data_IF_255962221177
#
_entry.id   IF_255962221177
#
_cell.length_a   1.000
_cell.length_b   1.000
_cell.length_c   1.000
_cell.angle_alpha   90.00
_cell.angle_beta   90.00
_cell.angle_gamma   90.00
#
_symmetry.space_group_name_H-M   'P 1'
#
loop_
_entity.id
_entity.type
_entity.pdbx_description
1 polymer ?
#
# COMPACT_ATOMS: atom_id res chain seq x y z
N UNK A 1 27.98 3.95 -22.87
CA UNK A 1 25.92 3.81 -22.92
C UNK A 1 25.32 5.66 -23.65
N UNK A 2 24.64 5.82 -24.47
CA UNK A 2 24.23 7.02 -24.66
C UNK A 2 22.82 6.81 -24.27
N UNK A 3 22.92 8.27 -23.28
CA UNK A 3 21.42 8.57 -22.30
C UNK A 3 19.74 8.45 -22.59
N UNK A 4 19.69 8.94 -24.41
CA UNK A 4 19.20 8.49 -25.00
C UNK A 4 18.87 6.90 -25.41
N UNK A 5 19.36 6.53 -25.13
CA UNK A 5 19.20 4.98 -25.29
C UNK A 5 18.53 4.57 -24.44
N UNK A 6 18.68 4.75 -23.22
CA UNK A 6 17.94 4.33 -22.12
C UNK A 6 16.67 4.25 -21.84
N UNK A 7 16.47 5.66 -21.68
CA UNK A 7 15.04 6.14 -21.97
C UNK A 7 14.14 5.36 -23.11
N UNK A 8 14.61 5.37 -24.16
CA UNK A 8 14.35 4.54 -25.29
C UNK A 8 13.80 3.45 -24.95
N UNK A 9 14.59 2.37 -24.51
CA UNK A 9 14.79 1.17 -23.66
C UNK A 9 13.47 1.07 -22.53
N UNK A 10 13.94 1.92 -21.61
CA UNK A 10 12.36 1.82 -20.72
C UNK A 10 11.03 2.34 -22.05
N UNK A 11 10.73 3.23 -22.41
CA UNK A 11 10.00 3.06 -23.16
C UNK A 11 9.61 2.31 -23.97
N UNK A 12 10.35 1.80 -24.59
CA UNK A 12 9.82 0.69 -25.18
C UNK A 12 9.08 -0.74 -24.43
N UNK A 13 10.00 -1.00 -23.22
CA UNK A 13 9.39 -1.82 -22.60
C UNK A 13 7.96 -1.43 -21.77
N UNK A 14 7.61 -0.12 -21.34
CA UNK A 14 6.08 0.45 -20.74
C UNK A 14 5.58 0.49 -22.07
N UNK A 15 5.96 0.36 -23.10
CA UNK A 15 4.91 0.52 -24.58
C UNK A 15 4.75 -0.41 -24.81
N UNK A 16 5.38 -1.59 -24.77
CA UNK A 16 4.86 -2.89 -24.90
C UNK A 16 4.18 -3.35 -23.82
N UNK A 17 3.93 -2.96 -22.62
CA UNK A 17 3.25 -3.68 -21.40
C UNK A 17 1.99 -2.77 -21.62
N UNK A 18 1.68 -1.30 -21.55
CA UNK A 18 0.83 -0.56 -21.55
C UNK A 18 -0.43 -0.19 -23.00
N UNK A 19 0.42 -0.46 -24.03
CA UNK A 19 0.30 0.02 -25.32
C UNK A 19 0.31 1.71 -25.81
N UNK A 20 1.35 2.06 -25.36
CA UNK A 20 1.51 3.76 -25.76
C UNK A 20 2.09 3.41 -27.23
N UNK A 21 1.49 4.82 -27.86
CA UNK A 21 1.72 5.10 -29.12
C UNK A 21 3.01 5.59 -29.07
N UNK A 22 3.78 5.41 -30.26
CA UNK A 22 5.22 5.52 -30.35
C UNK A 22 5.73 6.99 -30.76
N UNK A 23 4.45 7.94 -31.08
CA UNK A 23 4.45 9.43 -31.10
C UNK A 23 4.74 9.79 -29.21
N UNK A 24 4.67 8.95 -28.32
CA UNK A 24 4.56 9.55 -26.98
C UNK A 24 6.34 9.39 -26.66
N UNK A 25 7.37 8.66 -27.33
CA UNK A 25 8.22 8.98 -26.83
C UNK A 25 9.35 9.93 -26.68
N UNK A 26 8.73 10.99 -27.10
CA UNK A 26 9.77 12.64 -27.57
C UNK A 26 8.85 12.95 -25.83
N UNK A 27 7.49 13.21 -25.38
CA UNK A 27 6.85 13.73 -24.36
C UNK A 27 7.36 12.87 -23.23
N UNK A 28 7.78 11.37 -23.25
CA UNK A 28 7.95 10.78 -22.03
C UNK A 28 9.41 11.17 -21.39
N UNK A 29 10.25 10.81 -22.67
CA UNK A 29 11.85 11.13 -22.52
C UNK A 29 11.51 13.10 -21.81
N UNK A 30 11.21 13.73 -22.42
CA UNK A 30 10.98 15.18 -21.80
C UNK A 30 10.80 15.39 -20.26
N UNK A 31 9.49 14.28 -19.98
CA UNK A 31 8.94 14.34 -18.61
C UNK A 31 10.39 13.95 -17.63
N UNK A 32 11.27 13.43 -17.96
CA UNK A 32 11.97 12.40 -16.83
C UNK A 32 13.33 13.23 -16.94
N UNK A 33 13.50 13.96 -18.02
CA UNK A 33 15.20 14.54 -18.26
C UNK A 33 15.43 15.87 -17.32
N UNK A 34 14.67 16.19 -17.09
CA UNK A 34 14.99 17.68 -15.92
C UNK A 34 15.09 16.59 -14.62
N UNK A 35 14.78 15.49 -14.05
CA UNK A 35 15.42 15.00 -13.01
C UNK A 35 16.77 14.24 -13.19
N UNK A 36 16.88 14.00 -14.10
CA UNK A 36 18.24 13.27 -14.75
C UNK A 36 19.65 13.89 -13.88
N UNK A 37 20.92 13.66 -13.41
CA UNK A 37 21.82 14.24 -13.53
C UNK A 37 22.99 14.38 -14.46
N UNK A 38 22.77 13.37 -15.32
CA UNK A 38 24.15 13.15 -16.82
C UNK A 38 22.96 12.75 -17.60
N UNK A 39 23.10 12.99 -18.90
CA UNK A 39 23.71 14.82 -18.22
C UNK A 39 22.77 15.87 -18.22
N UNK A 40 23.08 17.01 -16.73
CA UNK A 40 22.89 17.91 -16.22
C UNK A 40 21.90 18.90 -17.07
N UNK A 41 20.22 18.90 -16.83
CA UNK A 41 19.66 19.60 -17.33
C UNK A 41 19.40 21.03 -17.33
N UNK A 42 18.71 21.50 -18.07
CA UNK A 42 18.84 22.69 -18.06
C UNK A 42 17.41 23.55 -17.26
N UNK A 43 17.32 24.63 -16.94
CA UNK A 43 16.69 25.34 -16.17
C UNK A 43 15.02 24.51 -16.74
N UNK A 44 14.86 25.25 -17.88
CA UNK A 44 13.51 25.23 -18.51
C UNK A 44 13.14 23.46 -19.02
N UNK A 45 14.37 22.38 -18.50
CA UNK A 45 13.95 21.16 -18.23
C UNK A 45 13.72 20.62 -16.92
N UNK A 46 14.16 20.99 -16.24
CA UNK A 46 14.18 21.43 -14.45
C UNK A 46 12.47 21.40 -14.44
N UNK A 47 11.76 22.93 -14.70
CA UNK A 47 10.48 23.47 -14.66
C UNK A 47 9.80 22.86 -15.23
N UNK A 48 10.06 22.28 -16.77
CA UNK A 48 8.92 21.51 -17.02
C UNK A 48 8.64 19.61 -16.70
N UNK A 49 9.70 19.05 -16.67
CA UNK A 49 9.33 17.98 -15.89
C UNK A 49 8.79 18.21 -14.31
N UNK A 50 9.25 19.29 -13.64
CA UNK A 50 8.61 19.59 -12.04
C UNK A 50 6.67 19.74 -12.38
N UNK A 51 6.58 21.14 -13.42
CA UNK A 51 5.06 21.23 -14.04
C UNK A 51 3.85 19.94 -14.14
N UNK A 52 5.10 18.85 -14.85
CA UNK A 52 4.75 17.31 -15.81
C UNK A 52 3.95 16.53 -14.09
N UNK A 53 5.05 16.32 -13.24
CA UNK A 53 4.49 16.21 -11.95
C UNK A 53 3.58 16.56 -10.79
N UNK A 54 3.66 17.93 -11.16
CA UNK A 54 2.26 18.53 -10.00
C UNK A 54 1.34 18.38 -10.81
N UNK A 55 1.20 17.93 -12.72
CA UNK A 55 0.09 17.26 -12.89
C UNK A 55 -0.13 16.31 -13.16
N UNK A 56 0.84 14.91 -12.99
CA UNK A 56 0.60 13.47 -12.73
C UNK A 56 0.04 13.51 -11.67
N UNK A 57 0.82 14.04 -10.28
CA UNK A 57 0.96 13.80 -8.61
C UNK A 57 -1.21 13.79 -8.89
N UNK A 58 -1.62 14.85 -9.46
CA UNK A 58 -3.40 14.98 -9.17
C UNK A 58 -4.04 13.97 -10.12
N UNK A 59 -3.47 13.31 -11.30
CA UNK A 59 -3.95 12.31 -11.89
C UNK A 59 -3.71 10.90 -10.97
N UNK A 60 -2.43 10.76 -10.65
CA UNK A 60 -2.47 9.35 -9.77
C UNK A 60 -3.70 9.61 -8.77
N UNK A 61 -3.72 10.51 -7.69
CA UNK A 61 -4.74 10.57 -6.68
C UNK A 61 -5.98 10.62 -7.08
N UNK A 62 -6.42 11.18 -8.59
CA UNK A 62 -7.85 10.93 -8.67
C UNK A 62 -7.94 9.88 -9.20
N UNK A 63 -7.16 9.10 -10.00
CA UNK A 63 -6.89 7.08 -10.91
C UNK A 63 -7.44 6.79 -9.10
N UNK A 64 -6.25 6.75 -8.50
CA UNK A 64 -6.77 6.25 -7.20
C UNK A 64 -7.36 5.96 -6.41
N UNK A 65 -8.30 7.41 -5.79
CA UNK A 65 -9.49 7.76 -5.32
C UNK A 65 -10.60 6.71 -6.00
N UNK A 66 -10.73 6.88 -7.42
CA UNK A 66 -11.12 6.14 -8.52
C UNK A 66 -11.36 4.53 -8.32
N UNK A 67 -10.55 4.30 -8.15
CA UNK A 67 -10.11 2.84 -8.19
C UNK A 67 -10.30 2.35 -6.74
N UNK A 68 -10.09 3.22 -5.58
CA UNK A 68 -10.57 2.51 -4.36
C UNK A 68 -12.17 2.44 -4.64
N UNK A 69 -12.87 3.64 -4.87
CA UNK A 69 -14.08 3.76 -4.69
C UNK A 69 -15.21 2.60 -5.36
N UNK A 70 -14.59 2.26 -6.78
CA UNK A 70 -15.39 1.32 -7.53
C UNK A 70 -15.15 0.25 -6.71
N UNK A 71 -14.09 -0.24 -6.48
CA UNK A 71 -13.30 -1.98 -6.23
C UNK A 71 -13.97 -2.06 -4.40
N UNK A 72 -14.18 -1.12 -3.41
CA UNK A 72 -14.09 -1.50 -2.20
C UNK A 72 -15.72 -0.27 -2.16
N UNK A 73 -17.04 -0.55 -2.74
CA UNK A 73 -17.76 0.06 -1.90
C UNK A 73 -18.47 -0.57 -1.14
N UNK A 74 -18.30 -0.97 -0.36
CA UNK A 74 -18.67 -1.67 1.33
C UNK A 74 -17.73 -1.28 2.26
N UNK A 75 -16.24 -0.73 2.04
CA UNK A 75 -15.45 0.12 2.85
C UNK A 75 -15.90 1.99 3.41
N UNK A 76 -16.05 2.25 4.35
CA UNK A 76 -16.27 3.43 4.94
C UNK A 76 -15.25 4.19 4.12
N UNK A 77 -15.06 6.08 4.46
CA UNK A 77 -14.22 6.97 3.64
C UNK A 77 -13.03 6.87 4.24
N UNK A 78 -13.07 6.39 5.81
CA UNK A 78 -11.83 6.92 6.79
C UNK A 78 -10.83 5.36 6.27
N UNK A 79 -11.58 4.30 5.67
CA UNK A 79 -10.42 3.32 5.29
C UNK A 79 -9.77 3.78 4.26
N UNK A 80 -10.86 4.24 3.13
CA UNK A 80 -10.22 4.29 1.91
C UNK A 80 -9.30 5.27 1.56
N UNK A 81 -9.89 6.43 2.36
CA UNK A 81 -8.76 7.34 3.06
C UNK A 81 -6.98 7.15 3.46
N UNK A 82 -7.05 6.38 4.50
CA UNK A 82 -5.80 6.08 4.74
C UNK A 82 -5.21 4.96 3.49
N UNK A 83 -5.88 4.08 3.07
CA UNK A 83 -5.70 2.66 1.95
C UNK A 83 -5.19 3.87 0.87
N UNK A 84 -5.42 5.27 0.43
CA UNK A 84 -4.97 5.97 -0.69
C UNK A 84 -3.76 6.81 -0.28
N UNK A 85 -3.91 7.29 1.40
CA UNK A 85 -2.50 7.91 1.49
C UNK A 85 -1.35 7.33 1.75
N UNK A 86 -1.53 5.81 2.20
CA UNK A 86 -0.46 4.61 1.63
C UNK A 86 -0.17 4.70 0.20
N UNK A 87 -0.81 4.34 -0.58
CA UNK A 87 -0.67 3.72 -2.17
C UNK A 87 0.15 5.28 -2.71
N UNK A 88 -0.88 6.42 -2.74
CA UNK A 88 -0.01 7.63 -3.11
C UNK A 88 1.44 8.21 -2.15
N UNK A 89 2.01 7.29 -1.22
CA UNK A 89 2.98 8.01 -0.57
C UNK A 89 4.41 8.12 -1.38
N UNK A 90 5.34 9.21 -1.40
CA UNK A 90 6.26 8.65 -2.32
C UNK A 90 7.31 7.51 -2.17
N UNK A 91 6.98 6.64 -1.12
CA UNK A 91 8.00 5.19 -0.56
C UNK A 91 7.53 4.20 -1.61
N UNK A 92 5.81 4.31 -1.52
CA UNK A 92 5.23 3.49 -2.03
C UNK A 92 5.49 3.46 -3.75
N UNK A 93 5.04 5.17 -4.50
CA UNK A 93 5.19 5.00 -5.88
C UNK A 93 6.33 5.00 -6.02
N UNK A 94 7.28 5.25 -5.59
CA UNK A 94 8.83 5.20 -5.33
C UNK A 94 9.57 3.61 -5.78
N UNK A 95 8.95 2.71 -4.84
CA UNK A 95 9.03 1.06 -5.35
C UNK A 95 8.55 1.15 -6.92
N UNK A 96 6.96 1.20 -6.70
CA UNK A 96 6.77 0.80 -8.01
C UNK A 96 7.12 1.35 -9.44
N UNK A 97 8.15 2.73 -8.96
CA UNK A 97 8.64 3.32 -10.43
C UNK A 97 9.77 2.29 -10.50
N UNK A 98 10.44 1.92 -9.24
CA UNK A 98 11.51 1.17 -9.82
C UNK A 98 11.55 -0.16 -10.10
N UNK A 99 10.21 -0.81 -9.92
CA UNK A 99 9.50 -2.33 -10.12
C UNK A 99 9.54 -2.09 -11.59
N UNK A 100 9.02 -1.29 -11.95
CA UNK A 100 8.86 -0.85 -13.46
C UNK A 100 9.88 -0.01 -14.29
N UNK A 101 10.64 -0.32 -13.54
CA UNK A 101 12.16 0.44 -14.71
C UNK A 101 13.12 1.63 -14.37
N UNK A 102 12.46 2.75 -13.96
CA UNK A 102 12.92 4.13 -13.55
C UNK A 102 14.04 4.43 -12.92
N UNK A 103 14.38 3.10 -12.51
CA UNK A 103 15.98 3.15 -11.48
C UNK A 103 17.12 3.20 -12.49
N UNK A 104 16.49 2.42 -13.89
CA UNK A 104 17.70 2.11 -14.87
C UNK A 104 18.25 3.46 -15.65
N UNK A 105 17.01 4.37 -15.50
CA UNK A 105 17.48 5.95 -16.32
C UNK A 105 18.12 6.86 -15.32
N UNK A 106 18.21 6.32 -13.82
CA UNK A 106 18.32 7.39 -12.46
C UNK A 106 20.20 7.54 -12.33
N UNK A 107 20.73 7.37 -13.75
CA UNK A 107 21.94 7.84 -13.55
C UNK A 107 22.63 8.57 -12.83
N UNK A 108 23.84 7.67 -11.94
CA UNK A 108 24.68 8.69 -11.11
C UNK A 108 23.84 9.16 -9.60
N UNK A 109 22.43 8.54 -9.47
CA UNK A 109 21.60 9.38 -8.70
C UNK A 109 22.14 8.26 -7.43
N UNK A 110 22.85 9.02 -5.88
CA UNK A 110 22.90 8.64 -4.71
C UNK A 110 21.11 7.96 -4.24
N UNK A 111 21.76 7.16 -2.97
CA UNK A 111 20.63 6.43 -2.52
C UNK A 111 19.36 7.32 -2.43
N UNK A 112 20.03 8.64 -1.34
CA UNK A 112 19.23 9.58 -0.92
C UNK A 112 18.50 10.16 -1.85
N UNK A 113 18.97 10.64 -3.10
CA UNK A 113 18.08 11.76 -4.01
C UNK A 113 17.46 9.97 -5.21
N UNK A 114 17.69 8.77 -5.11
CA UNK A 114 16.28 7.94 -5.93
C UNK A 114 15.56 7.75 -5.11
N UNK A 115 15.55 8.19 -3.71
CA UNK A 115 13.93 8.31 -3.18
C UNK A 115 13.06 9.59 -3.49
N UNK A 116 13.38 11.07 -3.90
CA UNK A 116 13.06 11.90 -4.71
C UNK A 116 12.56 11.20 -6.20
N UNK A 117 13.70 10.89 -6.94
CA UNK A 117 14.14 10.75 -8.30
C UNK A 117 13.06 9.52 -8.85
N UNK A 118 12.54 8.74 -8.10
CA UNK A 118 11.96 7.75 -8.70
C UNK A 118 9.84 7.91 -8.74
N UNK A 119 9.75 8.66 -7.31
CA UNK A 119 8.25 9.04 -7.81
C UNK A 119 8.42 10.16 -8.27
N UNK A 120 8.91 11.18 -8.43
CA UNK A 120 8.96 12.34 -9.02
C UNK A 120 9.06 12.13 -10.80
N UNK A 121 9.81 11.32 -10.97
CA UNK A 121 9.79 10.86 -12.30
C UNK A 121 8.56 9.73 -12.79
N UNK A 122 8.13 9.33 -12.05
CA UNK A 122 6.87 8.48 -12.07
C UNK A 122 5.67 9.19 -12.27
N UNK A 123 5.50 9.94 -11.67
CA UNK A 123 4.78 11.23 -11.77
C UNK A 123 4.65 12.64 -12.67
N UNK A 124 5.55 12.85 -13.26
CA UNK A 124 6.00 13.58 -14.46
C UNK A 124 5.29 12.73 -15.56
N UNK A 125 5.78 11.52 -15.63
CA UNK A 125 5.29 10.41 -16.78
C UNK A 125 3.33 10.51 -16.61
N UNK A 126 3.45 10.57 -15.37
CA UNK A 126 1.93 10.29 -15.69
C UNK A 126 1.34 11.30 -16.20
N UNK A 127 1.95 13.14 -15.54
CA UNK A 127 1.19 13.85 -16.44
C UNK A 127 1.60 13.91 -17.83
N UNK A 128 2.57 13.59 -18.12
CA UNK A 128 3.05 13.86 -19.61
C UNK A 128 2.07 12.81 -20.44
N UNK A 129 1.71 11.56 -20.02
CA UNK A 129 0.40 9.92 -20.24
C UNK A 129 -0.40 10.71 -20.36
N UNK A 130 -0.75 11.92 -19.43
CA UNK A 130 -2.28 12.51 -19.43
C UNK A 130 -2.31 13.58 -20.13
N UNK A 131 -1.51 14.76 -20.76
CA UNK A 131 -1.37 15.77 -21.79
C UNK A 131 -1.24 14.73 -23.17
N UNK A 132 -0.64 13.91 -23.44
CA UNK A 132 -0.70 13.23 -24.74
C UNK A 132 -2.27 12.08 -24.84
N UNK A 133 -2.76 11.71 -23.75
CA UNK A 133 -3.50 10.28 -24.29
C UNK A 133 -4.68 10.77 -23.38
N UNK A 134 -4.51 11.49 -22.56
CA UNK A 134 -5.66 11.70 -21.80
C UNK A 134 -6.10 10.71 -20.67
N UNK A 135 -7.24 11.08 -19.89
CA UNK A 135 -7.38 9.89 -18.20
C UNK A 135 -7.58 8.94 -18.56
N UNK A 136 -8.22 8.27 -19.77
CA UNK A 136 -8.50 7.12 -19.62
C UNK A 136 -7.49 5.75 -19.74
N UNK A 137 -5.97 6.54 -20.44
CA UNK A 137 -4.78 5.55 -20.48
C UNK A 137 -3.86 5.84 -19.16
N UNK A 138 -4.19 6.90 -18.52
CA UNK A 138 -4.08 7.09 -17.22
C UNK A 138 -4.64 5.86 -16.17
N UNK A 139 -5.97 5.92 -16.14
CA UNK A 139 -6.62 4.95 -15.44
C UNK A 139 -6.12 3.63 -15.30
N UNK A 140 -6.41 3.24 -16.91
CA UNK A 140 -5.53 2.13 -17.31
C UNK A 140 -4.06 1.81 -16.46
N UNK A 141 -3.12 1.98 -16.60
CA UNK A 141 -1.80 2.53 -16.03
C UNK A 141 -1.65 1.96 -14.68
N UNK A 142 -2.77 2.74 -14.10
CA UNK A 142 -2.60 2.79 -12.14
C UNK A 142 -3.91 1.66 -11.78
N UNK A 143 -4.63 1.25 -12.72
CA UNK A 143 -5.20 -0.04 -12.27
C UNK A 143 -4.63 -1.05 -12.61
N UNK A 144 -3.61 -1.16 -13.31
CA UNK A 144 -3.00 -2.54 -13.55
C UNK A 144 -1.77 -2.26 -12.45
N UNK A 145 -1.15 -1.31 -12.06
CA UNK A 145 -0.24 -1.18 -11.44
C UNK A 145 -0.67 -1.38 -9.88
N UNK A 146 -1.61 -0.92 -9.31
CA UNK A 146 -2.12 -0.46 -7.80
C UNK A 146 -3.06 -1.31 -7.37
N UNK A 147 -3.64 -2.08 -8.01
CA UNK A 147 -5.67 -3.18 -7.93
C UNK A 147 -4.86 -4.15 -6.88
N UNK A 148 -3.75 -4.77 -7.40
CA UNK A 148 -3.22 -5.81 -6.17
C UNK A 148 -2.70 -5.11 -5.14
N UNK A 149 -1.88 -4.22 -4.64
CA UNK A 149 -1.68 -3.23 -3.95
C UNK A 149 -3.01 -2.81 -2.97
N UNK A 150 -4.01 -2.51 -3.66
CA UNK A 150 -5.15 -1.58 -3.45
C UNK A 150 -5.71 -3.25 -1.89
N UNK A 151 -5.86 -4.36 -3.44
CA UNK A 151 -6.65 -5.26 -2.80
C UNK A 151 -5.73 -5.83 -1.10
N UNK A 152 -4.70 -5.90 -1.46
CA UNK A 152 -3.62 -6.51 -0.34
C UNK A 152 -3.89 -5.51 0.92
N UNK A 153 -3.79 -4.41 0.75
CA UNK A 153 -3.79 -3.01 1.90
C UNK A 153 -5.34 -2.98 2.91
N UNK A 154 -6.67 -3.43 1.94
CA UNK A 154 -7.86 -3.44 2.41
C UNK A 154 -7.76 -4.64 3.02
N UNK A 155 -7.64 -5.97 2.56
CA UNK A 155 -7.85 -7.11 3.22
C UNK A 155 -6.70 -7.59 4.40
N UNK A 156 -6.03 -7.01 4.27
CA UNK A 156 -4.94 -7.08 5.40
C UNK A 156 -5.11 -6.36 6.92
N UNK A 157 -5.46 -5.57 6.47
CA UNK A 157 -5.91 -4.23 6.90
C UNK A 157 -4.80 -3.27 7.63
N UNK A 158 -3.64 -3.73 6.32
CA UNK A 158 -2.26 -2.78 6.48
C UNK A 158 -1.88 -1.51 6.62
N UNK A 159 -3.27 -0.10 5.80
CA UNK A 159 -3.10 0.85 6.01
C UNK A 159 -3.09 1.43 7.37
N UNK A 160 -3.40 0.82 8.63
CA UNK A 160 -3.47 1.58 9.79
C UNK A 160 -1.97 1.62 10.43
N UNK A 161 -2.42 3.08 10.60
CA UNK A 161 -0.70 3.04 11.47
C UNK A 161 -1.23 2.48 12.77
N UNK A 162 0.15 1.52 13.01
CA UNK A 162 0.23 0.55 14.31
C UNK A 162 -0.29 1.28 15.71
N UNK A 163 0.01 2.70 15.68
CA UNK A 163 -0.06 3.59 17.09
C UNK A 163 -1.89 3.48 16.94
N UNK A 164 -2.26 4.13 16.10
CA UNK A 164 -4.11 3.97 16.04
C UNK A 164 -4.55 2.38 16.24
N UNK A 165 -3.95 1.27 15.87
CA UNK A 165 -4.46 0.15 16.04
C UNK A 165 -4.23 0.22 17.68
N UNK A 166 -3.31 0.40 17.96
CA UNK A 166 -3.20 0.02 19.77
C UNK A 166 -3.84 0.72 20.43
N UNK A 167 -4.32 2.52 19.82
CA UNK A 167 -5.53 2.92 20.53
C UNK A 167 -6.59 2.58 20.37
N UNK A 168 -6.97 1.85 19.22
CA UNK A 168 -8.95 1.39 19.01
C UNK A 168 -8.59 -0.10 19.65
N UNK A 169 -7.56 -0.36 19.89
CA UNK A 169 -7.62 -2.17 20.81
C UNK A 169 -7.67 -1.68 22.57
N UNK A 170 -6.75 -0.54 22.75
CA UNK A 170 -6.24 -0.52 24.26
C UNK A 170 -8.10 0.84 24.51
N UNK A 171 -8.57 1.44 24.16
CA UNK A 171 -9.66 2.03 24.06
C UNK A 171 -10.96 0.98 24.43
N UNK A 172 -11.10 -0.29 23.07
CA UNK A 172 -11.93 -1.40 23.50
C UNK A 172 -12.10 -2.19 24.53
N UNK A 173 -10.52 -2.51 24.58
CA UNK A 173 -10.49 -3.70 25.91
C UNK A 173 -9.98 -3.24 26.95
N UNK A 174 -9.59 -2.22 27.39
CA UNK A 174 -9.05 -1.58 28.41
C UNK A 174 -9.81 -0.05 28.84
N UNK A 175 -10.41 0.41 28.10
CA UNK A 175 -11.24 1.78 28.26
C UNK A 175 -10.03 2.93 28.82
N UNK A 176 -8.75 2.67 27.86
CA UNK A 176 -7.97 3.50 28.22
C UNK A 176 -7.15 4.07 27.02
N UNK A 177 -6.79 5.12 26.91
CA UNK A 177 -5.50 5.26 25.77
C UNK A 177 -3.78 4.76 26.58
N UNK A 178 -3.34 4.32 25.24
CA UNK A 178 -1.54 4.10 25.75
C UNK A 178 -0.93 5.17 26.00
N UNK A 179 -0.05 5.36 27.00
CA UNK A 179 0.41 6.24 27.04
C UNK A 179 2.31 5.81 26.45
N UNK A 180 2.81 6.86 25.75
CA UNK A 180 4.02 6.44 25.53
C UNK A 180 5.33 7.47 25.87
N UNK A 181 6.33 7.25 26.40
CA UNK A 181 7.67 7.90 27.02
C UNK A 181 8.55 7.63 25.74
N UNK A 182 9.68 8.69 26.07
CA UNK A 182 10.48 8.51 24.95
C UNK A 182 11.73 9.23 25.46
N UNK A 183 12.89 8.67 24.96
CA UNK A 183 14.48 8.64 26.19
C UNK A 183 15.36 8.57 24.89
N UNK A 184 16.08 9.93 24.62
CA UNK A 184 17.33 9.70 24.18
C UNK A 184 18.37 8.74 24.96
N UNK A 185 19.21 7.93 24.00
CA UNK A 185 19.92 6.83 24.90
C UNK A 185 21.06 7.14 23.69
N UNK A 186 22.30 6.62 24.12
CA UNK A 186 23.68 6.26 23.74
C UNK A 186 23.62 6.28 22.09
N UNK A 187 24.47 6.56 20.98
CA UNK A 187 24.50 6.68 20.26
C UNK A 187 23.44 7.02 18.89
N UNK A 188 23.57 7.92 19.82
CA UNK A 188 22.16 8.50 19.06
C UNK A 188 20.69 8.56 18.29
N UNK A 189 20.30 7.21 19.24
CA UNK A 189 19.29 6.96 19.22
C UNK A 189 18.35 6.65 20.42
N UNK A 190 17.07 6.80 20.16
CA UNK A 190 15.59 7.09 20.66
C UNK A 190 15.28 5.82 21.46
N UNK A 191 14.58 5.85 22.36
CA UNK A 191 13.83 4.94 23.46
C UNK A 191 12.83 5.23 23.12
N UNK A 192 11.38 4.38 22.67
CA UNK A 192 10.00 4.73 22.77
C UNK A 192 9.40 3.23 24.18
N UNK A 193 8.96 3.88 25.54
CA UNK A 193 8.39 2.77 26.41
C UNK A 193 6.49 3.06 26.48
N UNK A 194 6.23 2.39 25.74
CA UNK A 194 4.95 1.99 26.12
C UNK A 194 4.18 1.38 27.00
N UNK A 195 3.22 2.61 27.77
CA UNK A 195 2.58 1.79 29.09
C UNK A 195 1.13 1.38 28.65
N UNK A 196 0.53 0.71 29.01
CA UNK A 196 -0.86 0.28 29.34
C UNK A 196 -1.22 -0.04 30.34
N UNK A 197 -2.46 0.72 31.35
CA UNK A 197 -3.04 0.69 33.05
C UNK A 197 -1.87 0.70 33.44
N UNK A 198 -1.18 2.29 33.31
CA UNK A 198 -0.06 2.28 34.28
C UNK A 198 1.20 1.50 33.98
N UNK A 199 0.94 0.53 33.57
CA UNK A 199 2.70 -0.52 33.41
C UNK A 199 2.92 -0.56 32.18
N UNK A 200 4.58 -0.60 32.18
CA UNK A 200 5.26 -0.60 31.23
C UNK A 200 5.16 -1.71 30.55
N UNK A 201 4.48 -1.87 29.09
CA UNK A 201 4.53 -3.75 28.12
C UNK A 201 5.54 -3.68 27.54
N UNK A 202 5.84 -2.62 27.04
CA UNK A 202 7.07 -2.69 25.76
C UNK A 202 8.12 -1.60 25.88
N UNK A 203 9.07 -1.76 25.26
CA UNK A 203 10.30 -0.55 24.84
C UNK A 203 10.90 -0.85 23.49
N UNK A 204 10.52 0.17 22.31
CA UNK A 204 11.16 0.13 21.31
C UNK A 204 12.66 0.90 21.00
N UNK A 205 13.67 0.61 20.56
CA UNK A 205 14.82 0.94 20.20
C UNK A 205 15.42 2.02 18.71
N UNK A 206 14.92 2.57 17.77
CA UNK A 206 15.21 3.35 16.68
C UNK A 206 16.19 4.45 16.59
N UNK A 207 16.34 5.08 15.50
CA UNK A 207 17.47 6.16 15.60
C UNK A 207 16.66 7.57 15.45
N UNK A 208 15.29 7.18 15.33
CA UNK A 208 14.07 8.31 15.20
C UNK A 208 13.11 8.11 16.76
N UNK A 209 12.60 9.21 17.28
CA UNK A 209 11.50 8.73 18.06
C UNK A 209 10.60 7.66 17.19
N UNK A 210 10.16 8.31 16.41
CA UNK A 210 9.32 7.41 15.24
C UNK A 210 9.46 5.41 15.09
N UNK A 211 10.79 5.44 15.02
CA UNK A 211 11.31 4.17 14.63
C UNK A 211 11.07 3.66 15.56
N UNK A 212 11.76 4.31 16.97
CA UNK A 212 12.12 3.79 18.24
C UNK A 212 9.93 3.57 18.63
N UNK A 213 8.94 4.16 18.54
CA UNK A 213 8.20 3.68 18.33
C UNK A 213 7.31 2.48 17.92
N UNK A 214 7.75 2.35 16.24
CA UNK A 214 7.16 1.24 15.64
C UNK A 214 7.68 0.47 16.03
N UNK A 215 8.73 0.33 16.34
CA UNK A 215 9.48 -1.12 16.57
C UNK A 215 9.23 -1.85 18.02
N UNK A 216 8.34 -1.13 18.80
CA UNK A 216 8.11 -1.25 19.84
C UNK A 216 6.74 -1.64 19.43
N UNK A 217 6.03 -1.51 18.92
CA UNK A 217 4.91 -1.53 18.04
C UNK A 217 4.56 -2.79 17.71
N UNK A 218 5.44 -3.15 16.54
CA UNK A 218 5.41 -4.20 15.64
C UNK A 218 5.53 -5.52 17.09
N UNK A 219 6.38 -5.51 17.71
CA UNK A 219 6.79 -5.94 19.01
C UNK A 219 5.42 -6.34 19.37
N UNK A 220 4.75 -5.48 20.10
CA UNK A 220 3.72 -5.51 21.04
C UNK A 220 2.45 -6.36 20.36
N UNK A 221 2.12 -5.58 19.27
CA UNK A 221 0.55 -5.93 18.48
C UNK A 221 0.41 -6.95 18.46
N UNK A 222 0.96 -8.45 18.03
CA UNK A 222 0.99 -9.72 17.53
C UNK A 222 1.25 -10.34 19.25
N UNK A 223 1.10 -9.78 20.07
CA UNK A 223 1.41 -10.16 21.62
C UNK A 223 0.21 -9.59 22.27
N UNK A 224 -0.43 -8.74 21.97
CA UNK A 224 -1.43 -8.12 23.06
C UNK A 224 -2.20 -9.01 24.00
N UNK A 225 -2.78 -10.09 23.47
CA UNK A 225 -3.38 -11.15 24.02
C UNK A 225 -2.36 -12.09 25.15
N UNK A 226 -1.38 -11.82 25.43
CA UNK A 226 -0.35 -12.20 26.55
C UNK A 226 -0.07 -11.40 27.60
N UNK A 227 -0.30 -9.69 27.13
CA UNK A 227 0.25 -8.87 27.57
C UNK A 227 -1.45 -8.25 28.25
N UNK A 228 -2.63 -8.46 28.15
CA UNK A 228 -4.09 -8.67 28.72
C UNK A 228 -3.54 -9.38 29.66
N UNK A 229 -3.71 -10.71 29.50
CA UNK A 229 -3.93 -11.44 30.61
C UNK A 229 -3.13 -11.69 31.72
N UNK A 230 -1.73 -10.83 31.32
CA UNK A 230 -0.66 -10.38 32.13
C UNK A 230 -1.10 -8.92 33.42
N UNK A 231 -1.97 -8.41 32.51
CA UNK A 231 -2.44 -7.06 32.98
C UNK A 231 -3.87 -7.75 33.75
N UNK A 232 -4.30 -8.34 33.95
CA UNK A 232 -5.19 -9.60 34.81
C UNK A 232 -6.73 -8.93 34.33
N UNK A 233 -6.37 -8.52 32.63
CA UNK A 233 -7.63 -8.07 31.97
C UNK A 233 -7.86 -9.20 30.76
N UNK A 234 -8.62 -10.25 30.74
CA UNK A 234 -9.26 -10.96 29.29
C UNK A 234 -9.93 -9.87 28.97
N UNK A 235 -10.10 -10.42 27.43
CA UNK A 235 -10.52 -9.77 26.75
C UNK A 235 -11.78 -10.31 26.99
N UNK A 236 -13.45 -9.58 26.89
CA UNK A 236 -14.47 -10.28 26.91
C UNK A 236 -14.48 -11.16 26.30
N UNK A 237 -14.76 -12.23 26.55
CA UNK A 237 -15.61 -12.90 25.95
C UNK A 237 -17.28 -12.95 25.42
N UNK A 238 -17.27 -12.72 24.04
CA UNK A 238 -18.77 -12.68 24.06
C UNK A 238 -19.53 -13.59 24.77
N UNK A 239 -20.48 -13.37 25.34
CA UNK A 239 -21.30 -14.15 25.89
C UNK A 239 -21.92 -15.04 25.10
N UNK A 240 -22.06 -16.74 24.84
CA UNK A 240 -22.37 -17.61 24.34
C UNK A 240 -23.30 -17.75 25.32
N UNK A 241 -24.48 -18.18 24.94
CA UNK A 241 -26.07 -18.73 26.20
C UNK A 241 -26.06 -20.04 26.27
N UNK A 242 -26.19 -19.98 27.47
CA UNK A 242 -26.36 -20.53 28.63
C UNK A 242 -27.02 -21.75 28.32
N UNK A 243 -26.80 -23.36 28.23
CA UNK A 243 -27.54 -24.33 28.19
C UNK A 243 -27.11 -25.50 29.03
N UNK A 244 -27.46 -24.96 30.00
CA UNK A 244 -27.25 -26.79 30.60
C UNK A 244 -28.48 -27.81 30.77
N UNK A 245 -27.82 -28.73 30.27
CA UNK A 245 -28.47 -29.99 31.19
C UNK A 245 -27.54 -30.56 32.08
N UNK A 246 -28.35 -30.97 33.56
CA UNK A 246 -28.44 -32.13 34.94
C UNK A 246 -27.93 -33.36 34.33
N UNK A 247 -27.03 -33.73 34.37
CA UNK A 247 -27.41 -35.18 35.04
C UNK A 247 -26.16 -35.95 35.46
N UNK A 248 -26.12 -37.32 36.40
CA UNK A 248 -25.42 -37.62 37.58
C UNK A 248 -24.11 -38.61 37.03
N UNK A 249 -23.53 -39.20 38.15
CA UNK A 249 -22.23 -39.96 37.50
C UNK A 249 -22.80 -41.87 37.21
N UNK A 250 -22.16 -42.24 36.86
CA UNK A 250 -21.72 -43.58 36.70
C UNK A 250 -20.20 -43.83 36.30
N UNK A 251 -20.04 -45.87 36.92
CA UNK A 251 -18.75 -45.77 37.42
C UNK A 251 -17.77 -46.04 36.35
N UNK A 252 -16.35 -46.21 37.27
CA UNK A 252 -14.85 -46.31 36.02
C UNK A 252 -15.30 -48.52 35.55
N UNK A 253 -14.87 -48.36 34.21
CA UNK A 253 -13.92 -49.26 33.75
C UNK A 253 -12.78 -48.73 32.74
N UNK A 254 -11.65 -49.53 32.88
CA UNK A 254 -10.45 -49.86 32.29
C UNK A 254 -10.32 -50.91 31.60
N UNK A 255 -10.01 -50.68 29.90
CA UNK A 255 -9.49 -51.51 29.24
C UNK A 255 -8.08 -50.34 28.38
N UNK A 256 -6.87 -50.19 28.20
CA UNK A 256 -5.90 -50.67 27.30
C UNK A 256 -6.10 -51.00 25.89
N UNK A 257 -5.01 -49.75 25.09
CA UNK A 257 -4.29 -49.86 23.58
C UNK A 257 -5.20 -50.08 22.43
N UNK A 258 -4.61 -48.43 21.40
CA UNK A 258 -3.88 -49.12 20.64
C UNK A 258 -3.52 -47.67 20.17
N UNK A 259 -2.13 -47.22 19.58
CA UNK A 259 -1.78 -46.23 18.24
C UNK A 259 -2.32 -46.40 16.96
N UNK A 260 -2.80 -45.25 16.55
CA UNK A 260 -2.47 -45.31 15.10
C UNK A 260 -2.23 -43.74 15.03
N UNK A 261 -1.46 -42.90 14.06
CA UNK A 261 -1.09 -41.91 13.47
C UNK A 261 -2.55 -41.52 12.34
N UNK A 262 -2.37 -39.94 12.78
CA UNK A 262 -2.41 -39.37 11.48
C UNK A 262 -3.53 -38.15 11.81
N UNK A 263 -3.04 -36.78 11.71
CA UNK A 263 -3.72 -35.50 11.65
C UNK A 263 -2.33 -34.39 11.34
N UNK A 264 -2.63 -34.46 9.99
CA UNK A 264 -2.45 -33.01 9.02
C UNK A 264 -2.97 -33.09 7.73
N UNK A 265 -3.66 -32.71 7.66
CA UNK A 265 -4.51 -31.60 6.62
C UNK A 265 -5.77 -31.04 6.51
N UNK A 266 -6.44 -30.45 7.28
CA UNK A 266 -7.33 -29.39 7.55
C UNK A 266 -7.21 -27.90 7.37
N UNK A 267 -5.94 -27.45 7.65
CA UNK A 267 -6.03 -25.65 8.09
C UNK A 267 -5.64 -25.29 6.46
N UNK A 268 -5.13 -26.14 5.56
CA UNK A 268 -4.50 -25.95 4.36
C UNK A 268 -5.73 -25.48 3.13
N UNK A 269 -6.81 -26.21 3.64
CA UNK A 269 -7.69 -25.95 2.42
C UNK A 269 -9.39 -25.06 2.70
N UNK A 270 -9.45 -24.36 3.70
CA UNK A 270 -9.72 -23.21 4.05
C UNK A 270 -9.57 -22.14 3.52
N UNK A 271 -8.39 -21.20 3.85
CA UNK A 271 -7.62 -20.37 3.34
C UNK A 271 -7.91 -20.07 1.93
N UNK A 272 -7.57 -21.43 0.75
CA UNK A 272 -7.15 -21.37 -0.44
C UNK A 272 -8.71 -20.70 -0.93
N UNK A 273 -9.52 -21.58 -0.34
CA UNK A 273 -10.77 -21.10 -0.76
C UNK A 273 -11.76 -20.04 -0.98
N UNK A 274 -11.75 -19.79 0.10
CA UNK A 274 -11.92 -18.51 0.73
C UNK A 274 -11.22 -16.75 -0.05
N UNK A 275 -10.01 -17.44 -0.64
CA UNK A 275 -8.99 -15.92 -0.85
C UNK A 275 -9.94 -15.79 -2.73
N UNK A 276 -9.66 -17.72 -3.53
CA UNK A 276 -9.89 -17.80 -4.75
C UNK A 276 -11.60 -17.02 -4.85
N UNK A 277 -12.35 -17.34 -3.80
CA UNK A 277 -13.72 -16.68 -4.18
C UNK A 277 -13.88 -15.22 -4.13
N UNK A 278 -13.19 -14.55 -3.43
CA UNK A 278 -13.07 -13.01 -3.36
C UNK A 278 -12.66 -12.76 -4.50
N UNK A 279 -11.65 -13.43 -5.13
CA UNK A 279 -10.97 -12.54 -6.48
C UNK A 279 -12.09 -13.29 -7.84
N UNK A 280 -12.66 -14.08 -7.27
CA UNK A 280 -13.32 -14.80 -8.64
C UNK A 280 -14.61 -13.55 -8.43
N UNK A 281 -15.07 -13.25 -7.75
CA UNK A 281 -16.73 -12.51 -7.54
C UNK A 281 -15.79 -10.60 -7.96
N UNK A 282 -14.82 -10.37 -7.64
CA UNK A 282 -14.28 -8.77 -8.11
C UNK A 282 -13.90 -9.05 -9.65
N UNK A 283 -13.29 -10.16 -10.08
CA UNK A 283 -13.34 -10.44 -11.69
C UNK A 283 -14.05 -10.27 -12.51
N UNK A 284 -15.55 -10.71 -11.97
CA UNK A 284 -16.75 -11.00 -12.54
C UNK A 284 -17.57 -9.64 -12.50
N UNK A 285 -17.11 -8.73 -11.65
CA UNK A 285 -17.63 -7.65 -11.93
C UNK A 285 -17.15 -6.35 -12.70
N UNK A 286 -15.45 -6.39 -13.01
CA UNK A 286 -15.19 -5.63 -14.58
C UNK A 286 -15.55 -5.99 -15.81
N UNK A 287 -16.45 -5.60 -16.17
CA UNK A 287 -17.12 -5.56 -17.85
C UNK A 287 -16.89 -4.56 -18.24
N UNK A 288 -15.72 -4.91 -18.89
CA UNK A 288 -15.33 -3.26 -19.57
C UNK A 288 -16.52 -3.27 -21.00
N UNK A 289 -17.10 -2.20 -20.52
CA UNK A 289 -18.12 -1.32 -21.37
C UNK A 289 -17.65 -0.65 -22.69
N UNK A 290 -17.18 -1.70 -23.60
CA UNK A 290 -16.59 -0.97 -24.66
C UNK A 290 -17.88 -0.60 -25.58
N UNK A 291 -18.40 0.56 -25.49
CA UNK A 291 -19.48 1.17 -26.48
C UNK A 291 -18.27 1.62 -27.70
N UNK A 292 -18.63 0.88 -28.53
CA UNK A 292 -18.10 1.49 -30.08
C UNK A 292 -18.77 2.89 -30.10
N UNK A 293 -18.53 4.23 -30.04
CA UNK A 293 -18.76 5.25 -30.22
C UNK A 293 -17.80 5.65 -31.76
N UNK A 294 -19.20 5.92 -32.77
CA UNK A 294 -17.47 6.53 -34.11
C UNK A 294 -17.29 7.73 -33.82
N UNK A 295 -16.37 8.21 -34.47
CA UNK A 295 -15.40 9.40 -34.67
C UNK A 295 -16.63 10.14 -35.70
N UNK A 296 -16.72 11.33 -34.26
CA UNK A 296 -17.51 12.52 -34.93
C UNK A 296 -15.74 13.45 -35.69
N UNK A 297 -16.33 13.35 -36.57
CA UNK A 297 -15.22 14.77 -37.40
C UNK A 297 -15.77 15.99 -36.90
N UNK A 298 -15.32 16.89 -36.18
CA UNK A 298 -15.33 18.20 -36.14
C UNK A 298 -14.26 18.86 -35.72
N UNK A 299 -13.18 19.29 -36.86
CA UNK A 299 -12.19 20.09 -36.78
C UNK A 299 -12.80 21.48 -36.65
N UNK A 300 -12.17 21.42 -35.17
CA UNK A 300 -12.28 23.65 -34.49
C UNK A 300 -10.89 23.46 -33.77
N UNK A 301 -10.28 24.42 -34.69
CA UNK A 301 -9.18 24.78 -34.21
C UNK A 301 -9.07 25.24 -32.90
N UNK A 302 -7.81 25.02 -31.94
CA UNK A 302 -7.09 25.78 -31.02
C UNK A 302 -5.93 26.41 -31.40
N UNK A 303 -5.53 27.24 -31.86
CA UNK A 303 -4.66 28.44 -31.91
C UNK A 303 -4.36 29.35 -30.77
N UNK A 304 -3.44 29.81 -30.04
CA UNK A 304 -3.42 30.54 -29.13
C UNK A 304 -3.67 30.27 -27.46
N UNK A 305 -2.92 29.81 -26.97
CA UNK A 305 -2.44 30.68 -25.40
C UNK A 305 -0.72 30.06 -25.14
#
# INVERSE_FOLDING_TARGET
MNPSNELGNLFDELSNRFGFPRNFLKPFCSAIEGFQRSPIPSYEQIKHSERLEFLGDSCLQFCITKLLHENFPEEDEGVLSSVKGNIVSGSSIGSIAEDIGFKSVSKGATKARLKSFLPDSFEAFLGALFLHSGIRIVEKVISELFTDIAIKMVTERSFKPLKSMLQEISAKELSEDPVYKYAKIPRNKFRADIFLTGSKVVSGRGFSKKEAEDNALEYLLPRLNLVFKKLGKLPNQTDEPDSKPESKPVKKTTKTVRKTTSKKNTTKRVVKTTTKRVVKATAKKVNPVVEKEKPDNNSDTWESF
#
